data_IF_670843265738
#
_entry.id   IF_670843265738
#
_cell.length_a   1.000
_cell.length_b   1.000
_cell.length_c   1.000
_cell.angle_alpha   90.00
_cell.angle_beta   90.00
_cell.angle_gamma   90.00
#
_symmetry.space_group_name_H-M   'P 1'
#
loop_
_entity.id
_entity.type
_entity.pdbx_description
1 polymer ?
#
# COMPACT_ATOMS: atom_id res chain seq x y z
N UNK A 1 -0.04 -39.90 -20.59
CA UNK A 1 1.37 -40.04 -19.20
C UNK A 1 0.78 -40.06 -18.05
N UNK A 2 2.32 -40.46 -17.54
CA UNK A 2 2.16 -41.03 -16.17
C UNK A 2 2.49 -40.58 -15.26
N UNK A 3 0.94 -40.90 -14.25
CA UNK A 3 0.41 -39.94 -13.25
C UNK A 3 1.56 -40.43 -12.18
N UNK A 4 1.72 -39.27 -11.69
CA UNK A 4 3.25 -39.17 -10.45
C UNK A 4 2.40 -40.13 -9.63
N UNK A 5 2.99 -40.89 -8.70
CA UNK A 5 2.55 -41.81 -8.04
C UNK A 5 2.57 -40.91 -6.61
N UNK A 6 2.55 -39.70 -6.37
CA UNK A 6 1.90 -39.10 -5.30
C UNK A 6 1.87 -37.76 -5.87
N UNK A 7 0.66 -37.46 -6.18
CA UNK A 7 0.55 -36.08 -7.05
C UNK A 7 0.52 -34.71 -5.67
N UNK A 8 0.18 -34.92 -4.42
CA UNK A 8 0.24 -33.65 -3.79
C UNK A 8 1.34 -33.74 -2.87
N UNK A 9 2.05 -34.57 -3.09
CA UNK A 9 3.47 -34.47 -2.56
C UNK A 9 4.94 -33.88 -3.20
N UNK A 10 5.24 -33.16 -2.54
CA UNK A 10 6.79 -32.03 -2.60
C UNK A 10 7.80 -31.82 -1.53
N UNK A 11 8.97 -31.62 -2.31
CA UNK A 11 9.79 -31.21 -1.11
C UNK A 11 9.96 -30.21 -1.27
N UNK A 12 10.40 -29.00 -0.68
CA UNK A 12 11.09 -27.82 -0.72
C UNK A 12 12.22 -27.56 -0.15
N UNK A 13 13.17 -27.14 -0.72
CA UNK A 13 14.60 -26.90 0.44
C UNK A 13 15.22 -25.37 0.05
N UNK A 14 15.52 -24.69 1.24
CA UNK A 14 15.66 -23.17 1.47
C UNK A 14 16.92 -23.21 1.28
N UNK A 15 17.78 -22.75 0.59
CA UNK A 15 18.83 -22.06 0.88
C UNK A 15 19.03 -20.77 1.45
N UNK A 16 20.50 -22.34 2.75
CA UNK A 16 20.45 -20.73 4.27
C UNK A 16 21.66 -19.80 3.54
N UNK A 17 22.31 -19.55 2.38
CA UNK A 17 23.02 -18.14 2.06
C UNK A 17 21.75 -17.26 1.21
N UNK A 18 21.02 -17.61 1.12
CA UNK A 18 19.90 -16.43 0.25
C UNK A 18 18.95 -16.34 1.56
N UNK A 19 19.46 -14.74 1.85
CA UNK A 19 18.29 -13.85 2.65
C UNK A 19 16.98 -14.30 2.92
N UNK A 20 16.02 -13.95 1.60
CA UNK A 20 14.74 -14.07 1.47
C UNK A 20 14.33 -15.73 1.99
N UNK A 21 14.89 -16.81 1.17
CA UNK A 21 14.81 -18.10 1.80
C UNK A 21 15.17 -18.20 3.39
N UNK A 22 15.88 -18.03 3.81
CA UNK A 22 16.12 -17.74 5.55
C UNK A 22 14.65 -16.98 6.30
N UNK A 23 14.69 -15.71 5.41
CA UNK A 23 12.99 -15.39 6.18
C UNK A 23 11.83 -15.81 6.01
N UNK A 24 11.83 -16.56 4.69
CA UNK A 24 10.65 -17.66 4.26
C UNK A 24 10.75 -19.02 5.22
N UNK A 25 11.82 -19.04 5.40
CA UNK A 25 12.22 -20.50 6.45
C UNK A 25 11.26 -20.57 7.60
N UNK A 26 12.15 -18.76 8.42
CA UNK A 26 11.75 -18.43 9.70
C UNK A 26 9.82 -18.27 9.74
N UNK A 27 9.22 -17.85 8.70
CA UNK A 27 7.79 -17.86 8.39
C UNK A 27 7.66 -19.36 8.70
N UNK A 28 7.80 -19.85 8.01
CA UNK A 28 7.52 -21.65 7.83
C UNK A 28 7.58 -22.26 9.43
N UNK A 29 8.47 -21.85 9.62
CA UNK A 29 8.78 -22.58 11.17
C UNK A 29 8.39 -22.06 12.30
N UNK A 30 7.70 -20.87 12.08
CA UNK A 30 6.75 -20.38 13.51
C UNK A 30 5.64 -20.88 13.09
N UNK A 31 5.04 -21.65 12.15
CA UNK A 31 3.83 -22.05 11.90
C UNK A 31 3.64 -23.62 12.83
N UNK A 32 2.40 -23.50 12.90
CA UNK A 32 2.08 -25.00 13.81
C UNK A 32 1.65 -25.76 12.03
N UNK A 33 2.80 -27.30 12.24
CA UNK A 33 3.24 -28.13 11.31
C UNK A 33 1.32 -28.33 10.52
N UNK A 34 0.70 -28.04 11.00
CA UNK A 34 -1.07 -28.43 9.98
C UNK A 34 -1.17 -27.34 9.37
N UNK A 35 -0.81 -26.07 9.96
CA UNK A 35 -0.90 -24.85 9.23
C UNK A 35 0.24 -24.04 7.66
N UNK A 36 1.13 -24.73 7.96
CA UNK A 36 2.17 -24.71 6.64
C UNK A 36 2.16 -25.15 5.13
N UNK A 37 1.28 -26.07 5.18
CA UNK A 37 0.54 -26.05 3.87
C UNK A 37 -0.58 -25.63 3.16
N UNK A 38 -1.71 -25.19 4.14
CA UNK A 38 -2.73 -23.58 3.94
C UNK A 38 -1.56 -22.52 3.22
N UNK A 39 -0.71 -22.10 4.13
CA UNK A 39 0.09 -20.51 4.15
C UNK A 39 0.94 -21.05 3.35
N UNK A 40 1.19 -22.01 2.71
CA UNK A 40 1.72 -22.23 1.28
C UNK A 40 0.88 -22.10 0.01
N UNK A 41 -0.36 -22.84 0.08
CA UNK A 41 -0.86 -22.49 -0.88
C UNK A 41 -1.79 -21.34 -1.01
N UNK A 42 -1.93 -20.69 0.32
CA UNK A 42 -2.89 -19.49 -0.13
C UNK A 42 -1.75 -18.21 -0.15
N UNK A 43 -0.76 -18.00 -0.15
CA UNK A 43 0.05 -17.37 -0.79
C UNK A 43 1.03 -18.20 -2.06
N UNK A 44 0.72 -18.96 -2.70
CA UNK A 44 0.68 -19.40 -4.31
C UNK A 44 -0.41 -18.68 -4.75
N UNK A 45 -1.43 -19.03 -4.38
CA UNK A 45 -2.98 -19.00 -5.16
C UNK A 45 -3.11 -17.60 -5.01
N UNK A 46 -3.06 -16.83 -3.72
CA UNK A 46 -2.46 -15.16 -4.09
C UNK A 46 -1.87 -14.71 -5.14
N UNK A 47 -0.39 -14.80 -4.91
CA UNK A 47 0.53 -14.25 -5.95
C UNK A 47 0.32 -14.65 -6.95
N UNK A 48 -0.80 -15.68 -7.45
CA UNK A 48 -1.00 -15.91 -9.08
C UNK A 48 -2.27 -15.58 -9.30
N UNK A 49 -3.04 -14.54 -8.38
CA UNK A 49 -4.05 -13.60 -8.46
C UNK A 49 -5.01 -14.78 -8.73
N UNK A 50 -5.26 -15.88 -7.87
CA UNK A 50 -6.05 -17.86 -8.08
C UNK A 50 -7.00 -17.35 -6.70
N UNK A 51 -6.52 -16.68 -5.71
CA UNK A 51 -7.05 -17.03 -4.40
C UNK A 51 -8.08 -15.84 -4.46
N UNK A 52 -9.33 -16.67 -4.39
CA UNK A 52 -10.87 -16.21 -4.89
C UNK A 52 -10.38 -15.06 -3.42
N UNK A 53 -10.42 -13.92 -3.53
CA UNK A 53 -10.64 -12.44 -2.86
C UNK A 53 -12.00 -12.38 -2.23
N UNK A 54 -11.66 -13.55 -0.97
CA UNK A 54 -13.42 -13.06 -0.56
C UNK A 54 -13.77 -12.01 0.05
N UNK A 55 -15.18 -11.35 -0.81
CA UNK A 55 -15.21 -10.33 -1.04
C UNK A 55 -14.38 -9.45 -0.71
N UNK A 56 -13.61 -8.92 -1.32
CA UNK A 56 -12.65 -7.43 -1.13
C UNK A 56 -13.48 -6.54 -2.41
N UNK A 57 -14.78 -7.05 -2.36
CA UNK A 57 -15.76 -5.93 -3.08
C UNK A 57 -15.57 -4.20 -2.02
N UNK A 58 -14.76 -3.56 -2.03
CA UNK A 58 -14.80 -2.67 -1.17
C UNK A 58 -15.45 -1.31 -1.90
N UNK A 59 -17.02 -1.32 -1.53
CA UNK A 59 -17.87 -0.15 -1.80
C UNK A 59 -17.24 0.84 -2.21
N UNK A 60 -17.39 1.06 -3.83
CA UNK A 60 -16.42 2.38 -5.13
C UNK A 60 -17.45 3.72 -4.52
N UNK A 61 -18.59 3.48 -3.21
CA UNK A 61 -19.15 5.00 -2.65
C UNK A 61 -18.68 5.22 -0.96
N UNK A 62 -17.84 3.71 -1.05
CA UNK A 62 -17.10 3.84 0.91
C UNK A 62 -15.40 4.71 0.00
N UNK A 63 -14.96 3.99 -1.08
CA UNK A 63 -13.63 4.41 -1.70
C UNK A 63 -13.62 6.09 -2.12
N UNK A 64 -14.68 6.44 -2.19
CA UNK A 64 -14.64 7.87 -2.70
C UNK A 64 -15.14 8.83 -1.84
N UNK A 65 -16.18 7.89 -0.46
CA UNK A 65 -16.08 9.14 0.44
C UNK A 65 -14.85 8.96 1.49
N UNK A 66 -13.97 8.23 1.79
CA UNK A 66 -12.37 7.85 2.35
C UNK A 66 -12.03 8.89 1.61
N UNK A 67 -11.57 9.45 0.44
CA UNK A 67 -10.89 9.79 -0.77
C UNK A 67 -11.35 11.35 -0.82
N UNK A 68 -12.41 11.71 -0.53
CA UNK A 68 -13.39 13.23 -0.44
C UNK A 68 -12.44 13.51 1.37
N UNK A 69 -12.94 12.69 2.24
CA UNK A 69 -12.56 13.38 3.35
C UNK A 69 -10.88 13.24 3.73
N UNK A 70 -10.26 12.58 3.07
CA UNK A 70 -8.22 13.11 2.71
C UNK A 70 -8.17 14.27 2.60
N UNK A 71 -9.03 14.38 1.23
CA UNK A 71 -8.68 15.81 0.20
C UNK A 71 -9.30 17.13 1.17
N UNK A 72 -10.81 16.73 2.01
CA UNK A 72 -11.03 17.80 2.53
C UNK A 72 -9.86 18.34 3.78
N UNK A 73 -9.35 17.13 5.26
CA UNK A 73 -8.78 17.10 5.87
C UNK A 73 -7.16 18.07 5.89
N UNK A 74 -6.80 17.69 4.27
CA UNK A 74 -5.33 18.58 3.61
C UNK A 74 -5.81 19.76 3.24
N UNK A 75 -7.02 20.16 2.60
CA UNK A 75 -7.29 21.47 2.68
C UNK A 75 -7.79 22.37 3.58
N UNK A 76 -8.55 21.70 4.65
CA UNK A 76 -8.48 22.58 5.96
C UNK A 76 -7.16 23.40 7.02
N UNK A 77 -6.68 22.80 6.95
CA UNK A 77 -5.32 22.99 7.85
C UNK A 77 -4.26 24.66 7.07
N UNK A 78 -4.88 24.93 5.98
CA UNK A 78 -4.60 25.98 5.75
C UNK A 78 -5.82 27.31 5.10
N UNK A 79 -6.90 27.18 5.48
CA UNK A 79 -7.87 28.00 5.46
C UNK A 79 -8.65 28.94 6.73
N UNK A 80 -8.12 28.31 7.43
CA UNK A 80 -8.16 29.29 8.96
C UNK A 80 -6.76 29.75 9.78
N UNK A 81 -6.77 30.70 8.86
CA UNK A 81 -6.11 32.13 9.31
C UNK A 81 -6.19 33.01 8.34
N UNK A 82 -7.46 33.15 7.71
CA UNK A 82 -7.72 34.44 6.96
C UNK A 82 -9.04 35.31 7.12
N UNK A 83 -9.41 35.60 8.19
CA UNK A 83 -10.70 36.28 8.25
C UNK A 83 -10.70 37.64 9.31
N UNK A 84 -9.80 38.25 9.20
CA UNK A 84 -10.34 39.67 9.79
C UNK A 84 -8.93 40.76 9.16
N UNK A 85 -8.75 41.36 8.49
CA UNK A 85 -8.32 42.87 7.91
C UNK A 85 -8.14 43.65 6.86
N UNK A 86 -9.15 43.63 6.20
CA UNK A 86 -8.70 44.99 4.63
C UNK A 86 -7.88 45.92 5.56
N UNK A 87 -6.19 46.01 5.44
CA UNK A 87 -5.61 47.40 5.38
C UNK A 87 -4.31 46.70 4.67
N UNK A 88 -4.07 47.07 2.99
CA UNK A 88 -2.99 46.65 2.00
C UNK A 88 -1.54 46.36 3.33
N UNK A 89 -0.98 45.18 2.59
CA UNK A 89 -0.18 44.29 3.02
C UNK A 89 0.63 43.53 1.55
N UNK A 90 0.87 44.44 0.31
CA UNK A 90 1.50 43.60 -0.73
C UNK A 90 2.25 42.87 0.18
N UNK A 91 2.79 41.73 -0.32
CA UNK A 91 4.50 40.80 -0.07
C UNK A 91 4.91 41.49 -0.44
N UNK A 92 6.66 42.02 0.28
CA UNK A 92 7.70 42.20 -0.24
C UNK A 92 8.55 41.63 -1.47
N UNK A 93 8.40 39.83 -1.48
CA UNK A 93 8.91 39.46 -2.95
C UNK A 93 7.74 39.87 -4.13
N UNK A 94 6.45 40.24 -3.87
CA UNK A 94 6.21 40.89 -5.16
C UNK A 94 6.32 42.01 -5.79
N UNK A 95 6.94 42.99 -4.50
CA UNK A 95 7.49 43.93 -5.09
C UNK A 95 8.35 44.06 -5.55
N UNK A 96 9.34 43.17 -5.74
CA UNK A 96 10.49 43.09 -6.18
C UNK A 96 10.82 42.46 -7.41
N UNK A 97 9.77 41.35 -7.80
CA UNK A 97 9.32 41.51 -9.12
C UNK A 97 8.96 42.13 -9.81
N UNK A 98 8.09 43.25 -9.48
CA UNK A 98 7.36 44.04 -10.28
C UNK A 98 8.78 45.31 -10.91
N UNK A 99 9.76 45.68 -9.64
CA UNK A 99 10.45 46.62 -10.17
C UNK A 99 11.95 45.95 -11.31
N UNK A 100 11.82 44.53 -11.49
CA UNK A 100 12.67 44.26 -12.34
C UNK A 100 12.49 43.92 -13.81
N UNK A 101 11.28 43.70 -13.51
CA UNK A 101 10.36 44.11 -15.13
C UNK A 101 10.53 45.02 -15.82
N UNK A 102 10.02 46.53 -15.33
CA UNK A 102 9.80 48.01 -15.98
C UNK A 102 11.49 48.29 -15.84
N UNK A 103 12.38 48.04 -15.91
CA UNK A 103 13.79 48.96 -16.32
C UNK A 103 14.87 48.20 -17.48
#
# INVERSE_FOLDING_TARGET
MTEKKYPYKFSIEFNKNIPQHIQAADILNALPCREKADYIAKAILGYEGKLEEGEGNVDPNILKHMIRQILSEEFHTKAETDKTKTSGQVSPVLLHISKTIIL
#
